data_IF_571787269812
#
_entry.id   IF_571787269812
#
_cell.length_a   1.000
_cell.length_b   1.000
_cell.length_c   1.000
_cell.angle_alpha   90.00
_cell.angle_beta   90.00
_cell.angle_gamma   90.00
#
_symmetry.space_group_name_H-M   'P 1'
#
loop_
_entity.id
_entity.type
_entity.pdbx_description
1 polymer ?
#
# COMPACT_ATOMS: atom_id res chain seq x y z
N UNK A 1 13.62 -7.52 11.19
CA UNK A 1 12.52 -6.96 10.67
C UNK A 1 11.29 -8.06 10.24
N UNK A 2 10.83 -8.54 9.65
CA UNK A 2 9.23 -9.19 9.98
C UNK A 2 8.95 -9.77 11.29
N UNK A 3 9.08 -9.33 12.62
CA UNK A 3 8.53 -9.51 13.97
C UNK A 3 7.49 -9.48 14.58
N UNK A 4 6.47 -8.76 13.14
CA UNK A 4 5.22 -8.82 13.26
C UNK A 4 4.24 -10.15 13.74
N UNK A 5 3.56 -10.01 14.70
CA UNK A 5 2.87 -10.99 14.75
C UNK A 5 1.16 -10.30 14.31
N UNK A 6 0.54 -11.57 13.61
CA UNK A 6 -1.03 -11.42 13.46
C UNK A 6 -1.81 -10.21 14.62
N UNK A 7 -2.47 -9.55 14.46
CA UNK A 7 -3.26 -8.67 15.42
C UNK A 7 -4.70 -8.40 14.58
N UNK A 8 -5.52 -9.38 14.80
CA UNK A 8 -6.93 -9.04 14.29
C UNK A 8 -7.60 -7.89 14.43
N UNK A 9 -7.18 -6.93 16.30
CA UNK A 9 -7.59 -6.19 16.05
C UNK A 9 -7.34 -4.66 15.65
N UNK A 10 -6.27 -4.55 15.02
CA UNK A 10 -5.71 -3.96 14.04
C UNK A 10 -6.12 -4.35 13.02
N UNK A 11 -6.03 -5.53 12.25
CA UNK A 11 -5.67 -5.71 11.00
C UNK A 11 -7.21 -6.12 10.06
N UNK A 12 -8.41 -6.27 10.75
CA UNK A 12 -9.60 -6.67 10.80
C UNK A 12 -10.55 -4.66 10.12
N UNK A 13 -10.20 -3.70 11.59
CA UNK A 13 -10.98 -3.08 11.18
C UNK A 13 -10.27 -1.88 9.88
N UNK A 14 -9.22 -2.08 9.71
CA UNK A 14 -8.26 -1.77 8.58
C UNK A 14 -8.94 -2.30 7.09
N UNK A 15 -9.05 -3.51 7.00
CA UNK A 15 -9.66 -4.38 6.10
C UNK A 15 -10.84 -3.85 5.95
N UNK A 16 -11.85 -3.85 6.83
CA UNK A 16 -13.50 -3.12 6.75
C UNK A 16 -13.17 -1.86 5.99
N UNK A 17 -12.10 -0.83 6.95
CA UNK A 17 -12.42 0.31 6.35
C UNK A 17 -12.19 0.39 4.51
N UNK A 18 -11.75 -0.52 4.14
CA UNK A 18 -11.08 -0.43 2.53
C UNK A 18 -12.41 -1.38 2.16
N UNK A 19 -13.05 -2.52 2.31
CA UNK A 19 -14.42 -2.83 1.98
C UNK A 19 -15.43 -2.13 1.62
N UNK A 20 -15.49 -0.88 3.14
CA UNK A 20 -16.63 0.23 2.83
C UNK A 20 -16.17 1.06 1.71
N UNK A 21 -14.97 1.27 1.66
CA UNK A 21 -14.67 2.28 0.51
C UNK A 21 -14.55 2.13 -0.75
N UNK A 22 -14.49 1.09 -0.75
CA UNK A 22 -13.92 0.48 -2.43
C UNK A 22 -14.88 -0.54 -3.17
N UNK A 23 -15.67 -0.37 -4.02
CA UNK A 23 -16.27 -1.58 -4.30
C UNK A 23 -14.94 -2.02 -5.94
N UNK A 24 -14.88 -3.89 -5.86
CA UNK A 24 -13.89 -4.21 -6.13
C UNK A 24 -14.68 -5.99 -5.40
N UNK A 25 -14.42 -7.07 -6.84
CA UNK A 25 -14.63 -8.51 -6.86
C UNK A 25 -13.55 -9.21 -6.11
N UNK A 26 -12.13 -8.49 -6.54
CA UNK A 26 -10.93 -9.09 -6.22
C UNK A 26 -9.58 -7.98 -5.87
N UNK A 27 -9.24 -8.21 -5.07
CA UNK A 27 -8.18 -7.21 -4.84
C UNK A 27 -6.27 -7.62 -4.58
N UNK A 28 -4.98 -6.94 -4.63
CA UNK A 28 -4.33 -7.60 -4.27
C UNK A 28 -3.48 -6.01 -2.98
N UNK A 29 -2.41 -7.29 -3.00
CA UNK A 29 -1.79 -6.58 -1.28
C UNK A 29 -0.70 -6.11 -1.91
N UNK A 30 -0.31 -5.06 -2.92
CA UNK A 30 1.41 -5.41 -2.86
C UNK A 30 2.43 -5.08 -2.19
N UNK A 31 3.17 -5.42 -1.75
CA UNK A 31 4.33 -5.46 -0.90
C UNK A 31 3.65 -6.20 0.58
N UNK A 32 2.77 -6.85 0.39
CA UNK A 32 1.77 -7.76 1.59
C UNK A 32 3.00 -8.20 2.95
N UNK A 33 3.65 -8.50 2.34
CA UNK A 33 5.09 -8.62 3.93
C UNK A 33 4.09 -10.03 4.23
N UNK A 34 4.31 -10.23 5.01
CA UNK A 34 3.40 -12.15 5.86
C UNK A 34 1.87 -12.06 5.50
N UNK A 35 1.36 -10.90 4.86
CA UNK A 35 -0.45 -11.36 4.42
C UNK A 35 -1.08 -10.73 5.40
N UNK A 36 -0.79 -9.92 6.21
CA UNK A 36 -1.65 -10.28 7.13
C UNK A 36 -3.39 -9.21 7.22
N UNK A 37 -2.76 -8.29 6.09
CA UNK A 37 -4.22 -7.31 5.79
C UNK A 37 -4.99 -8.11 4.83
N UNK A 38 -4.02 -9.11 3.57
CA UNK A 38 -4.90 -10.25 2.92
C UNK A 38 -5.44 -11.31 3.84
N UNK A 39 -4.84 -11.47 4.67
CA UNK A 39 -5.84 -12.75 5.98
C UNK A 39 -7.27 -11.62 5.89
N UNK A 40 -7.14 -10.33 7.01
CA UNK A 40 -8.05 -10.18 7.21
C UNK A 40 -9.30 -9.92 6.41
N UNK A 41 -8.54 -8.87 4.72
CA UNK A 41 -9.49 -9.19 3.79
C UNK A 41 -10.41 -10.42 3.56
N UNK A 42 -10.07 -11.29 3.61
CA UNK A 42 -10.77 -12.82 3.63
C UNK A 42 -11.28 -12.78 4.40
N UNK A 43 -10.86 -13.30 5.72
CA UNK A 43 -12.22 -13.12 6.99
C UNK A 43 -13.17 -12.27 6.80
N UNK A 44 -13.48 -11.22 6.22
CA UNK A 44 -14.71 -10.55 6.01
C UNK A 44 -14.72 -10.86 4.30
N UNK A 45 -14.58 -11.82 3.40
CA UNK A 45 -14.82 -12.43 2.13
C UNK A 45 -14.66 -11.92 1.12
N UNK A 46 -13.30 -11.42 1.34
CA UNK A 46 -12.96 -10.38 -0.24
C UNK A 46 -12.34 -11.59 -0.61
N UNK A 47 -12.05 -11.56 -2.29
CA UNK A 47 -11.01 -12.19 -2.68
C UNK A 47 -9.84 -11.81 -2.84
N UNK A 48 -9.09 -11.82 -1.56
CA UNK A 48 -7.80 -10.98 -1.59
C UNK A 48 -6.57 -11.47 -2.17
N UNK A 49 -5.51 -11.22 -2.52
CA UNK A 49 -4.15 -12.10 -2.70
C UNK A 49 -3.14 -10.93 -2.21
N UNK A 50 -1.91 -11.29 -2.08
CA UNK A 50 -0.72 -10.66 -1.70
C UNK A 50 0.30 -10.58 -2.84
N UNK A 51 1.14 -10.11 -2.85
CA UNK A 51 2.47 -10.23 -3.98
C UNK A 51 3.12 -9.65 -3.13
N UNK A 52 4.55 -10.03 -2.97
CA UNK A 52 5.98 -9.50 -2.52
C UNK A 52 7.36 -9.91 -2.55
N UNK A 53 8.41 -9.13 -3.20
CA UNK A 53 9.66 -9.45 -3.47
C UNK A 53 10.24 -10.25 -2.45
N UNK A 54 9.72 -10.44 -1.20
CA UNK A 54 10.85 -11.24 -0.15
C UNK A 54 10.38 -12.70 -0.33
N UNK A 55 10.67 -13.68 -0.50
CA UNK A 55 10.86 -14.67 -0.74
C UNK A 55 11.11 -15.41 0.85
N UNK A 56 11.64 -14.89 1.89
CA UNK A 56 11.62 -14.65 3.27
C UNK A 56 10.29 -14.69 3.69
N UNK A 57 9.12 -13.86 3.46
CA UNK A 57 7.96 -13.12 3.51
C UNK A 57 6.88 -14.32 3.29
N UNK A 58 6.94 -14.83 1.98
CA UNK A 58 5.87 -15.09 1.67
C UNK A 58 6.52 -16.72 2.44
N UNK A 59 7.37 -17.02 2.91
CA UNK A 59 7.62 -18.61 3.07
C UNK A 59 6.98 -18.21 4.50
N UNK A 60 7.37 -17.43 5.30
CA UNK A 60 6.81 -16.89 6.80
C UNK A 60 5.63 -16.34 7.04
N UNK A 61 5.07 -16.27 6.25
CA UNK A 61 3.74 -15.95 5.96
C UNK A 61 2.21 -15.97 6.55
N UNK A 62 1.51 -15.52 7.17
CA UNK A 62 0.30 -16.36 8.13
C UNK A 62 0.02 -17.27 7.59
N UNK A 63 -0.06 -18.72 7.74
CA UNK A 63 -0.70 -19.89 7.22
C UNK A 63 -1.93 -20.02 6.99
N UNK A 64 -2.62 -19.34 7.37
CA UNK A 64 -4.47 -19.18 6.26
C UNK A 64 -4.04 -18.42 5.12
N UNK A 65 -3.17 -18.00 4.95
CA UNK A 65 -3.12 -17.19 3.19
C UNK A 65 -1.40 -17.54 2.28
N UNK A 66 -1.45 -18.80 2.74
CA UNK A 66 -0.03 -19.64 2.06
C UNK A 66 -0.43 -19.50 0.50
N UNK A 67 -1.43 -19.93 0.17
CA UNK A 67 -1.93 -20.42 -0.91
C UNK A 67 -2.24 -18.87 -1.45
N UNK A 68 -2.32 -17.92 -1.42
CA UNK A 68 -2.75 -16.63 -1.56
C UNK A 68 -1.99 -15.48 -2.17
N UNK A 69 -0.73 -15.82 -1.46
CA UNK A 69 0.71 -14.56 -1.84
C UNK A 69 1.10 -15.76 -2.97
N UNK A 70 1.97 -14.60 -3.63
CA UNK A 70 2.76 -14.44 -4.40
C UNK A 70 4.52 -13.88 -4.49
N UNK A 71 5.27 -14.29 -5.16
CA UNK A 71 5.75 -13.01 -6.28
C UNK A 71 5.12 -12.43 -6.92
N UNK A 72 5.79 -11.28 -7.65
CA UNK A 72 5.17 -10.44 -8.44
C UNK A 72 4.55 -11.36 -10.01
N UNK A 73 3.89 -11.18 -9.69
CA UNK A 73 3.16 -11.85 -11.24
C UNK A 73 2.27 -10.79 -12.34
N UNK A 74 1.62 -11.95 -13.50
CA UNK A 74 0.83 -10.73 -14.32
C UNK A 74 -0.48 -10.80 -14.22
N UNK A 75 -1.05 -11.49 -12.92
CA UNK A 75 -2.04 -11.01 -12.19
C UNK A 75 -3.18 -9.88 -12.35
N UNK A 76 -4.14 -9.59 -12.74
CA UNK A 76 -5.26 -8.28 -13.07
C UNK A 76 -5.76 -8.67 -11.77
N UNK A 77 -6.35 -7.18 -11.06
CA UNK A 77 -6.97 -7.00 -10.01
C UNK A 77 -8.23 -5.49 -10.20
N UNK A 78 -9.39 -5.69 -9.30
CA UNK A 78 -10.00 -4.62 -9.62
C UNK A 78 -9.46 -3.89 -8.76
N UNK A 79 -8.74 -4.42 -7.44
CA UNK A 79 -8.16 -3.02 -6.42
C UNK A 79 -6.27 -3.12 -6.19
N UNK A 80 -5.31 -3.16 -6.10
CA UNK A 80 -4.25 -2.82 -5.72
C UNK A 80 -4.12 -2.03 -4.88
N UNK A 81 -3.89 -2.54 -3.13
CA UNK A 81 -3.29 -2.04 -2.20
C UNK A 81 -1.92 -2.08 -2.14
N UNK A 82 -1.25 -0.81 -1.99
CA UNK A 82 -0.03 -0.70 -1.52
C UNK A 82 0.30 0.28 -0.28
N UNK A 83 0.50 -0.68 0.76
CA UNK A 83 0.60 0.05 2.33
C UNK A 83 2.05 -0.10 2.85
N UNK A 84 2.62 0.68 2.94
CA UNK A 84 4.00 1.25 3.53
C UNK A 84 4.93 0.30 2.84
N UNK A 85 5.09 1.14 1.56
CA UNK A 85 6.12 0.16 0.68
C UNK A 85 6.93 0.99 -0.65
N UNK A 86 6.28 1.89 -0.81
CA UNK A 86 6.99 2.99 -1.56
C UNK A 86 8.24 4.15 -1.40
N UNK A 87 7.50 3.45 0.36
CA UNK A 87 9.15 4.41 0.88
C UNK A 87 10.60 3.46 0.36
N UNK A 88 10.00 2.06 0.41
CA UNK A 88 11.49 1.44 -0.05
C UNK A 88 12.12 1.55 -1.05
N UNK A 89 11.18 2.39 -2.03
CA UNK A 89 11.78 2.52 -3.42
C UNK A 89 12.85 3.34 -3.42
N UNK A 90 13.69 3.47 -4.31
CA UNK A 90 14.44 4.47 -4.81
C UNK A 90 13.54 5.31 -5.38
N UNK A 91 13.61 6.43 -5.44
CA UNK A 91 12.88 7.66 -6.16
C UNK A 91 13.32 7.04 -7.82
N UNK A 92 14.30 7.27 -8.41
CA UNK A 92 15.13 6.99 -10.08
C UNK A 92 13.93 5.80 -10.38
N UNK A 93 12.94 4.64 -9.35
CA UNK A 93 12.71 3.63 -9.55
C UNK A 93 11.12 3.94 -9.52
N UNK A 94 10.73 4.70 -8.93
CA UNK A 94 9.33 4.73 -8.50
C UNK A 94 8.74 4.66 -9.97
N UNK A 95 8.93 5.57 -10.68
CA UNK A 95 8.39 5.54 -12.15
C UNK A 95 7.86 3.93 -12.41
N UNK A 96 8.96 3.77 -12.79
CA UNK A 96 9.09 1.81 -13.46
C UNK A 96 7.66 0.46 -12.13
N UNK A 97 8.14 1.08 -10.88
CA UNK A 97 7.03 0.49 -10.14
C UNK A 97 5.40 0.97 -10.25
N UNK A 98 5.19 2.40 -10.55
CA UNK A 98 3.90 2.44 -10.79
C UNK A 98 3.62 2.24 -12.18
N UNK A 99 4.08 2.02 -13.53
CA UNK A 99 4.38 1.34 -14.82
C UNK A 99 3.79 -0.08 -14.14
N UNK A 100 4.70 -0.50 -13.91
CA UNK A 100 4.10 -2.08 -13.10
C UNK A 100 2.89 -2.39 -12.58
N UNK A 101 2.34 -1.25 -11.23
CA UNK A 101 1.31 -1.02 -10.84
C UNK A 101 -0.21 -0.97 -11.92
N UNK A 102 -0.32 0.21 -12.88
CA UNK A 102 -0.81 -0.03 -14.24
C UNK A 102 -1.36 -1.30 -14.76
N UNK A 103 -0.18 -1.70 -14.81
CA UNK A 103 -0.52 -3.17 -15.55
C UNK A 103 -1.46 -4.23 -14.62
N UNK A 104 -2.06 -4.12 -13.33
CA UNK A 104 -2.38 -4.88 -12.72
C UNK A 104 -3.74 -4.46 -12.25
N UNK A 105 -4.25 -2.81 -12.38
CA UNK A 105 -5.32 -2.65 -12.12
C UNK A 105 -5.92 -0.97 -12.35
N UNK A 106 -6.98 -0.77 -12.36
CA UNK A 106 -7.57 0.72 -12.81
C UNK A 106 -7.29 1.51 -11.86
N UNK A 107 -7.28 1.12 -10.13
CA UNK A 107 -8.26 1.57 -9.23
C UNK A 107 -6.92 1.09 -7.92
N UNK A 108 -6.53 2.42 -7.32
CA UNK A 108 -5.84 2.04 -6.23
C UNK A 108 -5.47 2.71 -4.91
N UNK A 109 -5.30 1.60 -3.93
CA UNK A 109 -4.47 3.02 -2.08
C UNK A 109 -3.68 2.32 -1.98
N UNK A 110 -2.81 3.82 -1.56
CA UNK A 110 -1.65 3.30 -1.32
C UNK A 110 -1.56 4.37 0.39
N UNK A 111 -1.07 3.77 0.91
CA UNK A 111 -0.47 4.50 2.25
C UNK A 111 0.92 4.91 2.08
N UNK A 112 1.75 5.76 2.51
CA UNK A 112 3.14 6.67 2.03
C UNK A 112 3.15 7.18 3.57
N UNK A 113 4.02 6.73 4.45
CA UNK A 113 5.10 8.24 5.51
C UNK A 113 5.49 9.03 4.66
N UNK A 114 4.96 10.25 5.20
CA UNK A 114 5.50 11.52 4.48
C UNK A 114 6.41 12.01 5.10
N UNK A 115 7.56 12.75 4.41
CA UNK A 115 8.72 13.33 4.85
C UNK A 115 8.62 14.86 4.40
N UNK A 116 9.44 15.75 4.84
CA UNK A 116 9.76 17.25 4.68
C UNK A 116 11.65 16.84 5.11
N UNK A 117 12.07 17.59 3.67
CA UNK A 117 13.70 18.00 3.70
C UNK A 117 14.47 16.78 3.83
N UNK A 118 14.13 15.80 3.44
CA UNK A 118 14.53 14.25 3.38
C UNK A 118 14.65 13.74 4.97
N UNK A 119 14.08 14.14 5.41
CA UNK A 119 13.37 13.46 6.81
C UNK A 119 12.00 12.85 6.96
N UNK A 120 11.54 12.04 8.12
CA UNK A 120 10.13 11.45 7.77
C UNK A 120 9.85 12.91 8.81
N UNK A 121 8.18 13.13 8.35
CA UNK A 121 7.77 13.58 9.85
C UNK A 121 7.31 12.83 11.28
N UNK A 122 6.93 11.21 10.94
CA UNK A 122 7.53 10.74 11.94
C UNK A 122 8.72 9.82 12.03
N UNK A 123 9.46 10.76 13.11
CA UNK A 123 10.94 10.13 13.71
C UNK A 123 10.90 8.57 13.82
N UNK A 124 10.07 7.89 13.96
CA UNK A 124 10.19 6.56 14.19
C UNK A 124 10.58 5.83 12.97
N UNK A 125 10.20 6.68 12.18
CA UNK A 125 9.82 5.68 10.34
C UNK A 125 11.72 5.85 10.31
N UNK A 126 12.65 6.80 10.59
CA UNK A 126 14.21 6.55 10.39
C UNK A 126 14.61 5.61 10.74
N UNK A 127 14.37 5.18 11.78
CA UNK A 127 15.51 3.98 12.59
C UNK A 127 15.23 2.83 11.57
N UNK A 128 14.26 2.41 10.22
CA UNK A 128 14.06 1.54 8.86
C UNK A 128 14.92 2.41 7.93
N UNK A 129 16.54 1.61 8.14
CA UNK A 129 17.46 2.13 7.04
C UNK A 129 16.66 1.77 6.26
N UNK A 130 16.22 0.92 5.70
CA UNK A 130 15.20 0.65 4.28
C UNK A 130 14.55 2.15 4.17
N UNK A 131 14.07 2.66 4.40
CA UNK A 131 13.00 3.83 4.02
C UNK A 131 13.94 4.72 3.55
N UNK A 132 13.87 4.85 1.83
CA UNK A 132 14.86 5.87 1.04
C UNK A 132 14.41 6.82 0.75
N UNK A 133 13.05 6.95 0.31
CA UNK A 133 12.11 8.16 -0.67
C UNK A 133 11.43 8.76 0.62
N UNK A 134 11.66 10.13 1.25
CA UNK A 134 10.92 10.52 1.99
C UNK A 134 10.75 12.04 1.43
N UNK A 135 9.55 11.66 1.49
CA UNK A 135 8.92 12.94 0.21
C UNK A 135 7.55 13.28 0.88
N UNK A 136 6.93 14.77 0.76
CA UNK A 136 5.76 15.40 0.79
C UNK A 136 4.80 14.86 -0.16
N UNK A 137 3.36 15.34 0.64
CA UNK A 137 2.35 14.75 -0.18
C UNK A 137 2.27 15.74 -1.51
N UNK A 138 3.01 16.81 -2.02
CA UNK A 138 2.80 17.41 -3.27
C UNK A 138 3.52 16.76 -4.20
N UNK A 139 4.72 16.10 -3.89
CA UNK A 139 5.85 16.15 -3.94
C UNK A 139 5.15 14.66 -4.92
N UNK A 140 4.82 13.67 -4.10
CA UNK A 140 3.78 12.01 -4.05
C UNK A 140 3.11 12.71 -5.14
N UNK A 141 1.92 13.49 -5.32
CA UNK A 141 1.10 13.71 -5.80
C UNK A 141 1.55 13.43 -7.38
N UNK A 142 2.48 14.84 -7.49
CA UNK A 142 2.89 15.17 -8.69
C UNK A 142 3.64 13.89 -9.05
N UNK A 143 4.63 13.07 -8.74
CA UNK A 143 4.86 11.63 -9.17
C UNK A 143 3.91 10.86 -10.28
N UNK A 144 2.47 11.06 -8.99
CA UNK A 144 1.53 10.16 -9.54
C UNK A 144 1.02 10.60 -10.92
N UNK A 145 0.44 11.76 -10.99
CA UNK A 145 -0.12 12.57 -12.08
C UNK A 145 1.04 12.20 -13.30
N UNK A 146 2.31 12.44 -13.22
CA UNK A 146 3.28 12.68 -14.31
C UNK A 146 3.12 11.09 -14.91
N UNK A 147 2.94 10.15 -13.73
CA UNK A 147 2.87 8.57 -14.36
C UNK A 147 1.41 8.06 -14.69
N UNK A 148 0.56 9.59 -14.97
CA UNK A 148 -0.84 8.59 -15.64
C UNK A 148 -1.61 8.29 -14.01
N UNK A 149 -1.44 8.83 -13.54
CA UNK A 149 -2.75 8.47 -12.21
C UNK A 149 -3.65 9.48 -12.27
N UNK A 150 -4.58 9.21 -12.06
CA UNK A 150 -5.53 10.85 -11.77
C UNK A 150 -5.50 10.34 -9.95
N UNK A 151 -5.53 11.12 -9.63
CA UNK A 151 -6.06 11.76 -8.04
C UNK A 151 -7.57 11.92 -7.92
N UNK A 152 -7.93 10.72 -7.01
CA UNK A 152 -9.63 10.80 -6.95
C UNK A 152 -9.75 11.75 -4.98
N UNK A 153 -8.52 11.16 -4.38
CA UNK A 153 -8.33 11.86 -3.05
C UNK A 153 -7.39 11.38 -2.34
N UNK A 154 -7.17 12.48 -1.90
CA UNK A 154 -5.84 12.91 -0.94
C UNK A 154 -6.68 12.97 0.63
N UNK A 155 -5.76 12.64 1.50
CA UNK A 155 -6.31 12.75 2.59
C UNK A 155 -4.84 12.39 3.70
N UNK A 156 -4.79 12.77 5.13
CA UNK A 156 -3.64 12.10 6.43
C UNK A 156 -4.09 11.12 6.94
N UNK A 157 -5.82 11.04 6.91
CA UNK A 157 -6.92 9.99 8.02
C UNK A 157 -7.60 8.90 6.47
N UNK A 158 -7.65 7.31 7.08
CA UNK A 158 -8.22 6.83 6.55
C UNK A 158 -8.79 5.94 7.14
N UNK A 159 -10.00 5.86 7.93
CA UNK A 159 -10.25 5.05 8.71
C UNK A 159 -9.61 4.78 9.91
N UNK A 160 -9.75 3.62 10.24
CA UNK A 160 -8.67 3.08 11.82
C UNK A 160 -7.06 3.00 10.95
N UNK A 161 -6.97 2.61 9.83
CA UNK A 161 -6.07 2.67 9.14
C UNK A 161 -4.63 3.74 9.39
N UNK A 162 -3.37 3.13 10.47
CA UNK A 162 -2.64 3.88 11.63
C UNK A 162 -3.05 5.02 12.23
N UNK A 163 -4.73 4.65 13.22
CA UNK A 163 -5.22 5.58 13.63
C UNK A 163 -3.91 5.99 14.89
N UNK A 164 -3.39 4.96 15.64
CA UNK A 164 -2.24 5.65 16.30
C UNK A 164 -0.93 6.22 16.45
N UNK A 165 -1.05 6.36 14.76
CA UNK A 165 0.26 7.29 14.33
C UNK A 165 -0.49 8.56 14.29
N UNK A 166 -1.72 8.87 13.49
CA UNK A 166 -2.39 9.82 13.43
C UNK A 166 -2.53 10.48 14.62
N UNK A 167 -2.93 9.85 15.57
CA UNK A 167 -3.46 10.77 16.75
C UNK A 167 -1.95 11.40 17.22
N UNK A 168 -1.15 10.77 17.47
CA UNK A 168 0.42 11.80 17.68
C UNK A 168 0.57 12.51 16.03
N UNK A 169 0.81 11.89 15.21
CA UNK A 169 1.72 13.19 13.90
C UNK A 169 0.27 12.94 12.65
N UNK A 170 -0.69 13.90 13.16
CA UNK A 170 -1.81 14.02 12.10
C UNK A 170 -1.55 13.94 10.75
N UNK A 171 -0.59 14.45 10.60
CA UNK A 171 0.42 14.49 9.00
C UNK A 171 1.70 13.84 8.48
N UNK A 172 1.72 12.68 9.13
CA UNK A 172 3.13 11.59 9.39
C UNK A 172 2.52 11.08 8.05
N UNK A 173 1.47 10.52 7.45
CA UNK A 173 1.12 9.67 6.79
C UNK A 173 0.37 10.34 5.53
N UNK A 174 0.36 9.88 4.67
CA UNK A 174 -0.63 10.25 3.11
C UNK A 174 -1.35 8.71 2.79
N UNK A 175 -2.17 9.00 2.58
CA UNK A 175 -3.47 8.15 1.93
C UNK A 175 -4.12 8.61 0.58
N UNK A 176 -3.47 7.92 -0.63
CA UNK A 176 -3.87 8.56 -1.54
C UNK A 176 -4.81 7.38 -2.74
N UNK A 177 -5.85 7.65 -2.82
CA UNK A 177 -6.97 7.04 -3.55
C UNK A 177 -6.85 7.51 -5.45
N UNK A 178 -6.16 6.85 -6.13
CA UNK A 178 -6.12 7.01 -7.26
C UNK A 178 -6.43 6.04 -8.54
N UNK A 179 -6.61 6.59 -9.64
CA UNK A 179 -7.75 5.66 -10.54
C UNK A 179 -6.38 5.89 -12.13
N UNK A 180 -5.66 5.12 -12.99
CA UNK A 180 -5.74 5.25 -13.77
C UNK A 180 -6.51 4.89 -15.34
N UNK A 181 -6.68 5.62 -16.04
CA UNK A 181 -7.31 4.98 -17.17
C UNK A 181 -6.46 5.32 -18.89
N UNK A 182 -6.59 4.19 -19.54
CA UNK A 182 -5.89 4.07 -20.53
C UNK A 182 -6.24 5.06 -21.66
N UNK A 183 -7.02 5.63 -21.79
CA UNK A 183 -7.23 6.48 -22.64
C UNK A 183 -6.39 7.53 -22.26
N UNK A 184 -5.85 8.11 -22.35
CA UNK A 184 -4.42 9.16 -21.68
C UNK A 184 -3.30 8.46 -22.27
N UNK A 185 -3.02 7.31 -22.59
CA UNK A 185 -1.71 6.91 -23.29
C UNK A 185 -1.87 6.59 -25.08
N UNK A 186 -2.13 7.91 -25.50
CA UNK A 186 -2.61 8.00 -26.89
C UNK A 186 -1.23 9.10 -27.64
#
# INVERSE_FOLDING_TARGET
MYKRQWQPTRSIPEALDIQNYFEFDNCVDYGCAKGFLVHALRILGSKAYGEDMSEYAIENCHPAVKDYLSAPNKKIYDLLICKDMLEHVEEVDIPAVLHLFKQKSDQFFFTIPLGDNDRFRIREYEVDVTHVTKKDEEWWIKMFEKNGFELIKFSYEFGSIKKKWIDKFPHGNGFFVLKYDDSYDG
#
